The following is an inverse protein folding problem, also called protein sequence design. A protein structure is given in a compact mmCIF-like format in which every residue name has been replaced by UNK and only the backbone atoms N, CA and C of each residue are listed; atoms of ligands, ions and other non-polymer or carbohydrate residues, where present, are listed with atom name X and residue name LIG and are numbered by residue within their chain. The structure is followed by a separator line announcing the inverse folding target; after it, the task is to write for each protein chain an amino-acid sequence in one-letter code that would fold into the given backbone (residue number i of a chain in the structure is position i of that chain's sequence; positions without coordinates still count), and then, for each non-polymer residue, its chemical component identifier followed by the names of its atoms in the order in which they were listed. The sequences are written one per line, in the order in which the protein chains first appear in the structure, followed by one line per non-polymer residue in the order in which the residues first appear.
data_IF_694087918832
#
_entry.id   IF_694087918832
#
_cell.length_a   1.000
_cell.length_b   1.000
_cell.length_c   1.000
_cell.angle_alpha   90.00
_cell.angle_beta   90.00
_cell.angle_gamma   90.00
#
_symmetry.space_group_name_H-M   'P 1'
#
loop_
_entity.id
_entity.type
_entity.pdbx_description
1 polymer ?
#
# COMPACT_ATOMS: atom_id res chain seq x y z
N UNK A 1 37.07 4.40 -11.43
CA UNK A 1 36.43 3.48 -11.94
C UNK A 1 35.69 3.29 -10.82
N UNK A 2 33.91 3.63 -11.04
CA UNK A 2 33.10 3.29 -10.38
C UNK A 2 32.93 2.13 -10.20
N UNK A 3 32.86 1.38 -8.84
CA UNK A 3 33.18 0.31 -8.41
C UNK A 3 31.05 -0.09 -8.46
N UNK A 4 31.22 -1.11 -9.82
CA UNK A 4 29.66 -1.60 -9.98
C UNK A 4 29.17 -2.39 -9.10
N UNK A 5 27.80 -2.33 -8.59
CA UNK A 5 27.17 -2.97 -7.81
C UNK A 5 26.17 -4.10 -8.38
N UNK A 6 26.25 -4.91 -7.91
CA UNK A 6 25.50 -5.97 -8.86
C UNK A 6 23.96 -5.41 -8.79
N UNK A 7 23.64 -5.52 -10.33
CA UNK A 7 22.54 -5.07 -10.86
C UNK A 7 21.19 -5.84 -9.63
N UNK A 8 21.43 -6.94 -9.19
CA UNK A 8 20.12 -7.16 -8.37
C UNK A 8 20.11 -6.53 -6.88
N UNK A 9 21.34 -6.01 -6.15
CA UNK A 9 20.68 -5.27 -5.02
C UNK A 9 20.71 -4.01 -5.12
N UNK A 10 21.40 -3.30 -6.52
CA UNK A 10 20.58 -1.84 -6.83
C UNK A 10 20.48 -1.64 -8.43
N UNK A 11 19.48 -1.48 -9.25
CA UNK A 11 19.23 -1.48 -10.09
C UNK A 11 20.22 -0.39 -10.93
N UNK A 12 20.79 -0.64 -11.99
CA UNK A 12 21.06 0.70 -13.00
C UNK A 12 20.21 1.48 -13.39
N UNK A 13 19.02 0.41 -13.43
CA UNK A 13 17.73 1.52 -14.76
C UNK A 13 17.32 2.74 -13.14
N UNK A 14 17.09 3.52 -13.37
CA UNK A 14 17.11 5.50 -13.02
C UNK A 14 15.55 5.14 -12.37
N UNK A 15 14.86 4.72 -13.25
CA UNK A 15 13.13 4.24 -12.90
C UNK A 15 13.28 3.81 -11.89
N UNK A 16 13.41 2.35 -12.05
CA UNK A 16 13.80 1.77 -10.29
C UNK A 16 14.45 2.01 -9.63
N UNK A 17 15.32 2.86 -9.37
CA UNK A 17 16.40 3.53 -8.60
C UNK A 17 15.55 4.50 -7.80
N UNK A 18 15.13 5.28 -8.37
CA UNK A 18 13.95 6.74 -8.15
C UNK A 18 12.63 6.01 -7.21
N UNK A 19 12.55 4.82 -7.27
CA UNK A 19 11.30 4.43 -6.69
C UNK A 19 12.19 3.48 -5.08
N UNK A 20 13.31 3.14 -5.38
CA UNK A 20 14.05 2.80 -4.03
C UNK A 20 14.05 3.85 -3.36
N UNK A 21 15.05 4.83 -3.80
CA UNK A 21 15.51 5.89 -3.24
C UNK A 21 14.23 6.23 -2.62
N UNK A 22 12.94 6.97 -3.34
CA UNK A 22 11.69 7.43 -2.69
C UNK A 22 11.73 6.45 -1.45
N UNK A 23 11.48 4.69 -1.62
CA UNK A 23 10.86 4.07 -0.11
C UNK A 23 11.89 4.12 1.05
N UNK A 24 13.25 3.92 0.80
CA UNK A 24 14.18 4.36 1.61
C UNK A 24 14.38 5.82 2.03
N UNK A 25 14.18 7.00 1.59
CA UNK A 25 13.98 8.22 2.13
C UNK A 25 12.40 8.43 3.23
N UNK A 26 11.51 7.60 2.39
CA UNK A 26 10.25 7.56 3.61
C UNK A 26 10.98 6.99 4.71
N UNK A 27 11.23 5.50 4.74
CA UNK A 27 11.55 4.97 5.88
C UNK A 27 12.47 5.72 6.99
N UNK A 28 13.78 6.39 6.23
CA UNK A 28 14.50 7.67 7.02
C UNK A 28 13.69 8.42 8.00
N UNK A 29 12.97 9.39 6.75
CA UNK A 29 12.30 10.29 7.51
C UNK A 29 11.17 9.78 8.34
N UNK A 30 10.66 8.67 8.56
CA UNK A 30 9.58 8.07 9.48
C UNK A 30 9.58 6.96 10.34
N UNK A 31 10.06 6.13 9.68
CA UNK A 31 10.63 4.80 11.05
C UNK A 31 11.41 5.03 11.76
N UNK A 32 12.96 5.09 10.98
CA UNK A 32 14.14 5.76 11.82
C UNK A 32 14.19 6.22 13.21
N UNK A 33 13.13 7.56 13.03
CA UNK A 33 12.87 8.37 14.23
C UNK A 33 12.48 7.61 15.75
N UNK A 34 11.01 7.26 15.35
CA UNK A 34 10.40 6.55 16.21
C UNK A 34 10.92 5.09 16.42
N UNK A 35 11.82 4.65 16.00
CA UNK A 35 12.38 2.81 16.34
C UNK A 35 13.94 3.18 16.59
N UNK A 36 14.45 4.10 16.13
CA UNK A 36 15.75 3.88 16.76
C UNK A 36 15.80 4.90 18.27
N UNK A 37 14.92 6.08 17.98
CA UNK A 37 14.43 6.33 19.39
C UNK A 37 14.29 5.54 20.72
N UNK A 38 13.31 4.75 20.30
CA UNK A 38 12.74 3.65 21.36
C UNK A 38 14.20 2.35 21.43
N UNK A 39 14.76 1.92 20.71
CA UNK A 39 15.88 1.04 20.40
C UNK A 39 17.28 1.43 21.66
N UNK A 40 17.55 2.91 21.63
CA UNK A 40 18.66 3.29 22.14
C UNK A 40 18.30 3.67 23.84
N UNK A 41 17.07 4.49 23.62
CA UNK A 41 16.56 4.49 25.43
C UNK A 41 15.97 3.10 26.15
N UNK A 42 15.57 2.27 25.34
CA UNK A 42 14.86 1.01 26.01
C UNK A 42 16.15 0.05 26.10
N UNK A 43 17.21 -0.14 25.21
CA UNK A 43 17.84 -1.37 25.66
C UNK A 43 19.58 -1.06 24.94
N UNK A 44 19.64 -0.36 24.02
CA UNK A 44 20.91 -0.27 23.73
C UNK A 44 21.58 0.72 24.49
N UNK A 45 21.24 2.12 25.38
CA UNK A 45 21.85 3.05 26.25
C UNK A 45 22.90 2.30 27.37
N UNK A 46 22.73 1.75 27.91
CA UNK A 46 23.42 0.52 28.73
C UNK A 46 25.06 0.35 28.03
N UNK A 47 24.84 -0.29 26.91
CA UNK A 47 26.24 -0.85 26.38
C UNK A 47 26.81 -0.10 25.66
N UNK A 48 26.15 1.53 25.75
CA UNK A 48 27.09 2.31 25.48
C UNK A 48 27.19 3.34 26.22
N UNK A 49 27.07 2.96 27.80
CA UNK A 49 27.93 3.84 28.80
C UNK A 49 26.87 5.06 29.06
N UNK A 50 25.21 4.50 28.29
CA UNK A 50 24.12 5.66 28.61
C UNK A 50 23.50 5.45 29.83
N UNK A 51 22.58 6.22 30.47
CA UNK A 51 21.00 5.73 31.79
C UNK A 51 20.28 5.16 30.20
N UNK A 52 19.21 4.27 30.75
CA UNK A 52 17.96 4.13 30.07
C UNK A 52 17.36 5.47 30.46
N UNK A 53 16.40 6.15 29.51
CA UNK A 53 15.58 7.24 29.30
C UNK A 53 14.21 6.76 29.42
N UNK A 54 13.18 6.70 30.28
CA UNK A 54 12.22 6.07 30.18
C UNK A 54 11.30 6.89 29.41
N UNK A 55 11.34 8.13 29.98
CA UNK A 55 10.60 9.33 29.05
C UNK A 55 10.50 9.22 27.68
N UNK A 56 11.81 9.34 27.28
CA UNK A 56 12.62 9.44 26.04
C UNK A 56 11.73 8.22 24.97
N UNK A 57 12.03 6.89 25.64
CA UNK A 57 11.70 5.16 25.36
C UNK A 57 9.60 5.46 25.07
N UNK A 58 9.20 6.10 26.48
CA UNK A 58 7.99 6.10 26.12
C UNK A 58 7.12 7.28 24.30
N UNK A 59 7.55 8.37 24.26
CA UNK A 59 7.64 9.29 23.49
C UNK A 59 8.19 8.63 21.91
N UNK A 60 9.22 8.02 21.92
CA UNK A 60 9.46 7.60 20.96
C UNK A 60 8.95 5.70 20.30
N UNK A 61 8.03 5.13 21.64
CA UNK A 61 6.91 4.38 21.35
C UNK A 61 6.15 4.93 21.14
N UNK A 62 5.45 5.81 21.46
CA UNK A 62 4.09 6.68 20.99
C UNK A 62 4.24 6.84 19.25
N UNK A 63 5.21 7.45 18.77
CA UNK A 63 6.07 8.00 17.51
C UNK A 63 5.77 6.77 16.59
N UNK A 64 6.91 5.66 17.04
CA UNK A 64 6.58 4.09 16.52
C UNK A 64 5.36 3.70 16.10
N UNK A 65 4.61 4.02 16.81
CA UNK A 65 3.04 3.42 16.96
C UNK A 65 2.04 4.17 16.45
N UNK A 66 2.32 5.08 15.58
CA UNK A 66 1.29 6.09 15.06
C UNK A 66 1.70 5.69 13.65
N UNK A 67 2.76 5.54 13.69
CA UNK A 67 3.70 5.53 12.04
C UNK A 67 3.18 4.31 11.27
N UNK A 68 3.23 2.48 12.45
CA UNK A 68 2.67 1.66 11.86
C UNK A 68 1.67 1.54 11.31
N UNK A 69 0.78 2.29 11.99
CA UNK A 69 -0.97 2.09 12.18
C UNK A 69 -1.09 3.00 10.86
N UNK A 70 -0.21 4.15 10.66
CA UNK A 70 -0.42 4.97 9.20
C UNK A 70 0.48 3.90 7.95
N UNK A 71 1.50 3.34 8.29
CA UNK A 71 2.03 2.25 6.85
C UNK A 71 1.04 0.93 6.45
N UNK A 72 0.00 0.56 8.06
CA UNK A 72 -0.85 -0.31 8.04
C UNK A 72 -2.46 0.29 7.53
N UNK A 73 -2.52 1.34 7.55
CA UNK A 73 -3.45 1.86 6.82
C UNK A 73 -3.21 2.06 5.09
N UNK A 74 -1.94 2.25 4.80
CA UNK A 74 -1.74 3.15 3.39
C UNK A 74 -1.44 1.52 2.97
N UNK A 75 -1.11 0.88 3.27
CA UNK A 75 -1.02 -0.95 2.33
C UNK A 75 -2.26 -1.15 2.29
N UNK A 76 -3.17 -0.98 3.56
CA UNK A 76 -4.54 -1.55 3.07
C UNK A 76 -5.08 -0.96 2.16
N UNK A 77 -5.09 0.40 2.24
CA UNK A 77 -5.70 1.18 1.11
C UNK A 77 -5.05 0.71 -0.39
N UNK A 78 -3.90 0.61 -0.44
CA UNK A 78 -2.95 0.02 -1.86
C UNK A 78 -3.73 -1.00 -2.28
N UNK A 79 -3.41 -2.21 -1.39
CA UNK A 79 -4.52 -3.42 -1.54
C UNK A 79 -6.15 -3.41 -2.30
N UNK A 80 -6.51 -2.32 -1.46
CA UNK A 80 -8.15 -2.17 -1.57
C UNK A 80 -8.00 -1.35 -3.46
N UNK A 81 -7.18 -0.28 -3.75
CA UNK A 81 -7.01 0.15 -4.97
C UNK A 81 -6.25 -1.07 -6.17
N UNK A 82 -5.56 -1.92 -5.32
CA UNK A 82 -5.31 -3.28 -6.16
C UNK A 82 -6.51 -3.90 -6.81
N UNK A 83 -6.83 -4.22 -5.77
CA UNK A 83 -8.34 -5.14 -5.74
C UNK A 83 -9.34 -4.63 -6.82
N UNK A 84 -9.93 -3.40 -6.36
CA UNK A 84 -10.36 -2.58 -7.34
C UNK A 84 -10.56 -2.69 -8.60
N UNK A 85 -8.91 -2.05 -8.90
CA UNK A 85 -8.43 -2.18 -10.46
C UNK A 85 -8.55 -2.83 -11.16
N UNK A 86 -8.24 -4.39 -10.33
CA UNK A 86 -8.30 -6.08 -10.71
C UNK A 86 -9.91 -6.47 -11.00
N UNK A 87 -11.02 -5.74 -10.22
CA UNK A 87 -11.83 -6.19 -10.12
C UNK A 87 -13.15 -5.22 -11.20
N UNK A 88 -12.82 -4.29 -11.53
CA UNK A 88 -13.28 -3.13 -12.25
C UNK A 88 -13.17 -3.46 -13.58
N UNK A 89 -11.81 -3.67 -13.92
CA UNK A 89 -11.40 -4.21 -14.94
C UNK A 89 -12.56 -5.72 -15.75
N UNK A 90 -12.06 -6.89 -14.90
CA UNK A 90 -12.59 -7.44 -14.61
C UNK A 90 -14.55 -7.25 -15.30
N UNK A 91 -15.18 -6.91 -13.93
CA UNK A 91 -16.59 -6.29 -13.84
C UNK A 91 -17.16 -5.55 -15.40
N UNK A 92 -16.49 -4.58 -15.18
CA UNK A 92 -16.83 -3.33 -16.69
C UNK A 92 -16.59 -4.01 -17.52
N UNK A 93 -15.57 -4.32 -17.68
CA UNK A 93 -15.39 -4.79 -19.11
C UNK A 93 -16.16 -6.39 -19.45
N UNK A 94 -16.39 -7.09 -18.62
CA UNK A 94 -17.58 -8.55 -19.01
C UNK A 94 -18.98 -7.80 -18.99
N UNK A 95 -19.01 -7.03 -18.30
CA UNK A 95 -20.53 -6.53 -18.40
C UNK A 95 -20.79 -5.81 -20.05
N UNK A 96 -20.22 -4.90 -20.38
CA UNK A 96 -19.88 -3.63 -21.34
C UNK A 96 -19.97 -5.20 -22.89
N UNK A 97 -18.56 -5.96 -22.63
CA UNK A 97 -18.75 -7.16 -23.54
C UNK A 97 -19.86 -7.91 -23.34
N UNK A 98 -20.31 -8.22 -22.73
CA UNK A 98 -20.95 -9.21 -22.89
C UNK A 98 -22.91 -8.74 -22.95
N UNK A 99 -23.13 -7.40 -22.48
CA UNK A 99 -24.68 -6.78 -22.97
C UNK A 99 -24.82 -5.77 -24.00
N UNK A 100 -23.18 -5.17 -23.88
CA UNK A 100 -22.96 -4.16 -25.62
C UNK A 100 -22.23 -4.49 -26.51
N UNK A 101 -21.51 -4.60 -26.41
CA UNK A 101 -20.46 -5.01 -27.51
C UNK A 101 -20.70 -6.34 -28.26
N UNK A 102 -21.07 -7.62 -27.72
CA UNK A 102 -21.05 -8.93 -28.17
C UNK A 102 -22.67 -8.94 -29.21
N UNK A 103 -24.02 -8.21 -28.96
CA UNK A 103 -24.57 -7.56 -29.50
C UNK A 103 -24.62 -6.95 -30.68
N UNK A 104 -23.77 -5.93 -31.00
CA UNK A 104 -23.40 -4.90 -31.64
C UNK A 104 -22.60 -5.73 -32.50
N UNK A 105 -21.96 -7.08 -32.83
CA UNK A 105 -21.10 -7.58 -33.41
C UNK A 105 -21.26 -8.65 -33.77
N UNK A 106 -23.05 -9.53 -33.53
CA UNK A 106 -23.35 -10.30 -33.79
C UNK A 106 -23.74 -11.88 -33.05
N UNK A 107 -22.89 -11.70 -31.82
CA UNK A 107 -22.72 -12.72 -31.10
C UNK A 107 -23.83 -12.50 -30.09
N UNK A 108 -24.34 -14.10 -29.65
CA UNK A 108 -25.27 -13.89 -28.75
C UNK A 108 -24.98 -13.21 -27.29
N UNK A 109 -25.78 -12.55 -26.58
CA UNK A 109 -25.87 -11.76 -25.05
C UNK A 109 -25.69 -13.34 -24.67
N UNK A 110 -24.78 -13.06 -23.50
CA UNK A 110 -24.79 -14.03 -22.21
C UNK A 110 -25.63 -13.17 -21.07
N UNK A 111 -26.57 -13.78 -20.86
CA UNK A 111 -27.69 -12.55 -19.95
C UNK A 111 -26.64 -12.88 -18.25
N UNK A 112 -26.56 -13.89 -18.06
CA UNK A 112 -26.21 -15.03 -17.03
C UNK A 112 -24.55 -14.38 -16.59
N UNK A 113 -23.73 -14.22 -17.58
CA UNK A 113 -22.24 -13.79 -17.27
C UNK A 113 -22.62 -11.78 -17.05
N UNK A 114 -23.83 -11.10 -17.83
CA UNK A 114 -24.00 -9.60 -17.54
C UNK A 114 -24.55 -9.74 -16.14
N UNK A 115 -25.17 -10.50 -15.57
CA UNK A 115 -25.49 -10.62 -14.31
C UNK A 115 -24.65 -10.72 -13.15
N UNK A 116 -24.22 -11.91 -13.19
CA UNK A 116 -22.70 -11.56 -12.55
C UNK A 116 -21.98 -10.69 -12.16
N UNK A 117 -21.26 -10.21 -13.71
CA UNK A 117 -20.87 -8.61 -13.68
C UNK A 117 -20.99 -7.21 -13.09
N UNK A 118 -22.99 -7.63 -13.10
CA UNK A 118 -23.46 -6.59 -12.13
C UNK A 118 -23.30 -6.56 -10.97
N UNK A 119 -23.42 -7.97 -10.40
CA UNK A 119 -23.43 -8.03 -8.98
C UNK A 119 -21.49 -7.39 -8.55
N UNK A 120 -20.93 -7.96 -9.35
CA UNK A 120 -19.18 -7.63 -8.77
C UNK A 120 -19.21 -6.07 -8.59
N UNK A 121 -19.95 -5.42 -9.81
CA UNK A 121 -20.01 -4.07 -10.00
C UNK A 121 -20.36 -3.31 -8.66
N UNK A 122 -21.70 -3.67 -8.33
CA UNK A 122 -22.87 -3.68 -6.89
C UNK A 122 -21.60 -3.95 -5.97
N UNK A 123 -21.28 -5.06 -5.49
CA UNK A 123 -19.99 -4.91 -4.21
C UNK A 123 -19.22 -4.07 -4.60
N UNK A 124 -18.54 -4.01 -5.66
CA UNK A 124 -17.55 -2.60 -5.64
C UNK A 124 -17.75 -1.41 -4.93
N UNK A 125 -19.14 -0.89 -5.68
CA UNK A 125 -19.65 0.33 -5.19
C UNK A 125 -20.03 0.61 -3.70
N UNK A 126 -20.08 -0.66 -2.78
CA UNK A 126 -20.52 -1.05 -1.88
C UNK A 126 -19.09 -0.69 -0.49
N UNK A 127 -18.16 -1.17 -1.22
CA UNK A 127 -16.67 -1.07 -0.80
C UNK A 127 -16.27 0.26 -0.86
N UNK A 128 -16.72 1.14 -2.03
CA UNK A 128 -16.20 2.68 -1.95
C UNK A 128 -16.46 3.66 -1.18
N UNK A 129 -17.94 3.40 -0.57
CA UNK A 129 -18.52 3.91 0.74
C UNK A 129 -17.66 3.96 1.68
N UNK A 130 -17.76 2.45 2.27
CA UNK A 130 -16.87 2.25 3.25
C UNK A 130 -15.50 2.91 2.98
N UNK A 131 -14.78 3.03 2.27
CA UNK A 131 -13.56 3.59 1.97
C UNK A 131 -13.66 5.18 2.46
N UNK A 132 -14.81 5.80 1.92
CA UNK A 132 -15.20 7.30 2.33
C UNK A 132 -15.49 7.38 3.49
N UNK A 133 -15.60 6.73 4.27
CA UNK A 133 -16.10 6.72 6.00
C UNK A 133 -14.80 6.32 6.09
N UNK A 134 -14.30 5.22 5.96
CA UNK A 134 -12.31 5.25 6.62
C UNK A 134 -11.69 6.51 6.20
N UNK A 135 -11.81 7.13 5.40
CA UNK A 135 -10.85 7.97 5.43
C UNK A 135 -11.61 9.18 5.61
N UNK A 136 -12.30 9.72 6.45
CA UNK A 136 -12.88 10.92 6.94
C UNK A 136 -12.83 11.17 9.08
N UNK A 137 -11.30 10.38 8.68
CA UNK A 137 -11.23 10.35 10.12
C UNK A 137 -10.27 11.46 10.29
#
# INVERSE_FOLDING_TARGET
MGQEFPNHWYPADLTARAKIHSILDWHHSNLRHGSMGFVLNSTLAPAIGLPLNPQATKEAEKVLSALLSYLTARAKIHSILDWHHSNLRHGSMGFVLNSTLAPAIGLPCNPQAAKEAEKVLSALLSCIDILVELGNI
#
